data_IF_258551162110
#
_entry.id   IF_258551162110
#
_cell.length_a   1.000
_cell.length_b   1.000
_cell.length_c   1.000
_cell.angle_alpha   90.00
_cell.angle_beta   90.00
_cell.angle_gamma   90.00
#
_symmetry.space_group_name_H-M   'P 1'
#
loop_
_entity.id
_entity.type
_entity.pdbx_description
1 polymer ?
#
# COMPACT_ATOMS: atom_id res chain seq x y z
N UNK A 1 -18.39 -27.82 -12.03
CA UNK A 1 -17.70 -27.68 -12.50
C UNK A 1 -17.89 -28.88 -13.49
N UNK A 2 -18.70 -29.22 -14.69
CA UNK A 2 -19.25 -30.55 -14.92
C UNK A 2 -18.12 -31.55 -15.41
N UNK A 3 -17.62 -31.32 -16.17
CA UNK A 3 -16.20 -31.71 -16.98
C UNK A 3 -15.14 -32.50 -15.79
N UNK A 4 -15.17 -31.99 -14.54
CA UNK A 4 -13.91 -32.24 -13.66
C UNK A 4 -14.95 -33.52 -13.05
N UNK A 5 -16.08 -33.89 -12.96
CA UNK A 5 -16.73 -34.71 -12.15
C UNK A 5 -16.86 -35.59 -13.22
N UNK A 6 -17.24 -35.81 -14.60
CA UNK A 6 -16.56 -36.49 -15.73
C UNK A 6 -15.53 -37.01 -15.86
N UNK A 7 -13.79 -36.34 -15.94
CA UNK A 7 -12.85 -36.65 -15.23
C UNK A 7 -12.67 -37.80 -14.02
N UNK A 8 -13.20 -37.50 -13.22
CA UNK A 8 -12.78 -38.10 -12.04
C UNK A 8 -13.60 -39.56 -12.47
N UNK A 9 -14.48 -39.83 -13.34
CA UNK A 9 -15.00 -41.07 -13.64
C UNK A 9 -13.92 -42.08 -14.14
N UNK A 10 -12.70 -41.51 -14.73
CA UNK A 10 -11.87 -41.93 -15.76
C UNK A 10 -10.38 -42.35 -15.32
N UNK A 11 -10.16 -41.20 -14.21
CA UNK A 11 -8.78 -41.10 -13.92
C UNK A 11 -8.90 -40.70 -12.47
N UNK A 12 -7.63 -40.62 -11.70
CA UNK A 12 -7.27 -40.14 -10.72
C UNK A 12 -6.87 -38.43 -10.74
N UNK A 13 -8.19 -37.92 -10.04
CA UNK A 13 -8.16 -36.03 -10.37
C UNK A 13 -7.47 -35.62 -8.55
N UNK A 14 -6.06 -35.02 -8.93
CA UNK A 14 -5.28 -34.75 -7.47
C UNK A 14 -5.54 -33.16 -7.34
N UNK A 15 -6.02 -32.39 -8.75
CA UNK A 15 -6.31 -31.21 -8.40
C UNK A 15 -6.32 -30.62 -9.79
N UNK A 16 -7.06 -29.22 -10.10
CA UNK A 16 -7.33 -28.22 -11.28
C UNK A 16 -6.68 -27.43 -10.88
N UNK A 17 -5.94 -26.88 -12.28
CA UNK A 17 -5.02 -25.15 -11.97
C UNK A 17 -5.86 -25.00 -13.29
N UNK A 18 -6.05 -22.93 -13.06
CA UNK A 18 -6.69 -22.00 -13.44
C UNK A 18 -5.50 -21.85 -14.21
N UNK A 19 -5.40 -21.27 -16.00
CA UNK A 19 -4.66 -21.19 -16.58
C UNK A 19 -5.13 -19.51 -16.85
N UNK A 20 -5.03 -18.64 -15.73
CA UNK A 20 -5.24 -17.19 -15.77
C UNK A 20 -4.24 -16.23 -16.23
N UNK A 21 -3.27 -16.80 -15.53
CA UNK A 21 -1.73 -15.84 -15.38
C UNK A 21 -0.62 -16.24 -16.00
N UNK A 22 0.49 -15.67 -17.44
CA UNK A 22 1.50 -16.36 -17.89
C UNK A 22 1.53 -17.87 -18.60
N UNK A 23 0.18 -18.39 -18.32
CA UNK A 23 0.58 -19.52 -19.07
C UNK A 23 1.39 -21.12 -18.12
N UNK A 24 1.43 -20.61 -16.86
CA UNK A 24 2.36 -21.54 -16.10
C UNK A 24 1.27 -22.71 -15.72
N UNK A 25 -0.13 -23.23 -15.62
CA UNK A 25 -0.51 -24.04 -15.57
C UNK A 25 -0.11 -25.82 -15.48
N UNK A 26 0.53 -25.91 -16.58
CA UNK A 26 1.36 -27.39 -16.94
C UNK A 26 2.62 -27.40 -16.17
N UNK A 27 3.38 -26.26 -15.52
CA UNK A 27 4.57 -26.28 -14.66
C UNK A 27 4.22 -26.44 -13.28
N UNK A 28 3.06 -25.89 -12.91
CA UNK A 28 2.39 -25.93 -11.44
C UNK A 28 2.02 -27.57 -11.55
N UNK A 29 1.49 -27.88 -12.48
CA UNK A 29 1.44 -29.65 -12.07
C UNK A 29 2.16 -30.14 -12.04
N UNK A 30 3.20 -29.92 -12.42
CA UNK A 30 4.47 -31.19 -12.26
C UNK A 30 5.11 -30.81 -10.98
N UNK A 31 5.32 -29.43 -10.34
CA UNK A 31 5.43 -29.01 -9.35
C UNK A 31 4.73 -29.67 -7.94
N UNK A 32 3.73 -29.97 -8.28
CA UNK A 32 2.50 -30.42 -7.18
C UNK A 32 2.61 -32.29 -7.05
N UNK A 33 2.94 -32.80 -8.48
CA UNK A 33 3.71 -34.23 -8.75
C UNK A 33 4.79 -34.54 -7.84
N UNK A 34 5.53 -33.53 -8.09
CA UNK A 34 6.90 -33.62 -7.60
C UNK A 34 7.09 -33.92 -5.68
N UNK A 35 6.18 -32.49 -5.49
CA UNK A 35 5.73 -32.99 -4.08
C UNK A 35 5.16 -34.07 -3.22
N UNK A 36 4.26 -34.62 -4.57
CA UNK A 36 3.83 -36.06 -3.90
C UNK A 36 4.46 -37.15 -4.59
N UNK A 37 5.80 -37.00 -4.58
CA UNK A 37 6.58 -38.04 -5.43
C UNK A 37 6.25 -38.93 -6.21
N UNK A 38 5.16 -38.28 -7.33
CA UNK A 38 4.67 -38.99 -8.36
C UNK A 38 5.34 -38.61 -9.73
N UNK A 39 6.09 -37.81 -9.58
CA UNK A 39 6.64 -37.29 -11.40
C UNK A 39 7.47 -38.40 -12.14
N UNK A 40 7.54 -38.68 -13.27
CA UNK A 40 8.27 -39.10 -14.31
C UNK A 40 9.75 -38.79 -14.63
N UNK A 41 10.78 -39.14 -14.90
CA UNK A 41 11.65 -38.73 -15.53
C UNK A 41 11.27 -37.94 -16.88
N UNK A 42 10.46 -38.19 -17.95
CA UNK A 42 10.01 -36.93 -18.61
C UNK A 42 9.34 -35.98 -18.34
N UNK A 43 8.57 -36.36 -17.38
CA UNK A 43 7.71 -34.61 -17.08
C UNK A 43 8.75 -34.06 -16.43
N UNK A 44 9.70 -34.34 -15.47
CA UNK A 44 10.95 -33.30 -15.23
C UNK A 44 11.63 -32.90 -16.23
N UNK A 45 12.18 -33.04 -17.47
CA UNK A 45 12.75 -32.88 -18.86
C UNK A 45 12.24 -32.28 -18.92
N UNK A 46 10.74 -32.57 -19.40
CA UNK A 46 9.72 -31.27 -19.94
C UNK A 46 9.57 -29.87 -18.96
N UNK A 47 9.68 -30.26 -17.75
CA UNK A 47 9.94 -29.01 -16.85
C UNK A 47 10.77 -27.67 -17.17
N UNK A 48 12.37 -28.87 -17.17
CA UNK A 48 13.41 -28.27 -17.79
C UNK A 48 13.67 -27.15 -18.48
N UNK A 49 12.92 -28.12 -19.30
CA UNK A 49 12.92 -27.40 -20.79
C UNK A 49 11.81 -25.97 -20.85
N UNK A 50 10.40 -26.02 -20.40
CA UNK A 50 9.63 -25.03 -20.13
C UNK A 50 10.44 -24.08 -19.09
N UNK A 51 11.08 -24.17 -18.21
CA UNK A 51 11.48 -23.20 -17.41
C UNK A 51 12.90 -22.51 -17.89
N UNK A 52 13.96 -23.35 -18.35
CA UNK A 52 14.88 -22.88 -19.66
C UNK A 52 14.00 -21.89 -20.54
N UNK A 53 12.97 -21.85 -20.89
CA UNK A 53 12.24 -20.73 -22.32
C UNK A 53 11.89 -19.48 -21.37
N UNK A 54 11.37 -19.94 -20.37
CA UNK A 54 11.13 -18.46 -19.69
C UNK A 54 12.65 -17.59 -18.66
N UNK A 55 13.47 -18.52 -18.67
CA UNK A 55 15.05 -17.50 -18.00
C UNK A 55 15.91 -17.44 -19.43
N UNK A 56 15.38 -17.66 -20.54
CA UNK A 56 15.90 -16.49 -21.81
C UNK A 56 15.55 -15.55 -21.85
N UNK A 57 14.25 -14.84 -21.28
CA UNK A 57 13.15 -14.23 -21.35
C UNK A 57 13.12 -13.20 -20.46
N UNK A 58 13.85 -13.41 -19.17
CA UNK A 58 14.12 -12.73 -17.82
C UNK A 58 15.52 -11.96 -17.47
N UNK A 59 15.80 -11.57 -18.67
CA UNK A 59 17.07 -10.26 -17.93
C UNK A 59 17.12 -9.46 -17.14
N UNK A 60 16.86 -10.21 -16.21
CA UNK A 60 17.03 -8.82 -15.18
C UNK A 60 17.21 -9.99 -13.50
N UNK A 61 18.27 -9.04 -13.21
CA UNK A 61 19.38 -10.09 -12.05
C UNK A 61 18.33 -9.85 -10.97
N UNK A 62 16.79 -10.76 -10.46
CA UNK A 62 16.52 -10.11 -9.25
C UNK A 62 17.09 -10.64 -8.12
N UNK A 63 17.92 -9.43 -7.29
CA UNK A 63 18.54 -10.24 -5.83
C UNK A 63 17.53 -11.22 -5.22
N UNK A 64 17.60 -12.38 -4.35
CA UNK A 64 17.05 -13.15 -3.63
C UNK A 64 16.36 -12.72 -2.69
N UNK A 65 15.08 -12.46 -2.28
CA UNK A 65 14.15 -12.13 -1.86
C UNK A 65 13.92 -13.09 -0.50
N UNK A 66 14.28 -12.93 0.42
CA UNK A 66 13.43 -13.57 1.91
C UNK A 66 12.45 -13.55 1.77
N UNK A 67 11.73 -15.15 2.78
CA UNK A 67 10.36 -14.42 3.16
C UNK A 67 9.63 -13.10 3.87
N UNK A 68 11.06 -13.01 4.62
CA UNK A 68 10.75 -11.47 5.48
C UNK A 68 10.57 -10.15 5.14
N UNK A 69 11.45 -10.27 3.49
CA UNK A 69 11.18 -8.98 2.81
C UNK A 69 9.52 -8.95 1.72
N UNK A 70 8.89 -10.42 1.87
CA UNK A 70 7.72 -10.17 1.44
C UNK A 70 6.36 -9.71 2.49
N UNK A 71 6.95 -10.40 3.79
CA UNK A 71 6.18 -9.70 4.56
C UNK A 71 6.09 -8.31 4.78
N UNK A 72 7.24 -7.64 4.56
CA UNK A 72 7.20 -5.80 4.40
C UNK A 72 6.51 -5.34 3.32
N UNK A 73 6.30 -6.12 2.37
CA UNK A 73 6.11 -5.35 1.07
C UNK A 73 4.51 -5.78 0.66
N UNK A 74 3.94 -5.35 1.81
CA UNK A 74 2.37 -4.55 1.34
C UNK A 74 1.76 -3.35 2.08
N UNK A 75 3.24 -2.74 2.59
CA UNK A 75 3.07 -1.05 2.93
C UNK A 75 3.23 -0.05 1.81
N UNK A 76 1.94 0.21 1.25
CA UNK A 76 1.97 1.25 0.47
C UNK A 76 2.57 2.30 0.84
N UNK A 77 3.62 2.65 -0.01
CA UNK A 77 4.39 3.90 -0.19
C UNK A 77 3.65 5.48 0.49
N UNK A 78 4.37 5.71 1.57
CA UNK A 78 3.63 7.06 2.33
C UNK A 78 3.12 8.12 0.94
N UNK A 79 3.92 8.05 0.27
CA UNK A 79 3.69 9.27 -0.87
C UNK A 79 2.24 8.51 -2.26
N UNK A 80 2.05 7.17 -2.04
CA UNK A 80 1.08 6.41 -2.96
C UNK A 80 -0.25 6.74 -2.26
N UNK A 81 0.11 6.24 -0.70
CA UNK A 81 -1.32 6.73 0.13
C UNK A 81 -1.77 7.82 0.43
N UNK A 82 -0.67 8.90 -0.14
CA UNK A 82 -1.01 10.30 0.58
C UNK A 82 -1.74 10.82 -1.23
N UNK A 83 -1.56 10.26 -2.03
CA UNK A 83 -2.30 10.53 -3.39
C UNK A 83 -3.82 9.99 -3.72
N UNK A 84 -4.02 9.32 -2.55
CA UNK A 84 -5.04 9.39 -2.58
C UNK A 84 -6.23 10.40 -1.72
N UNK A 85 -5.41 11.40 -1.34
CA UNK A 85 -6.25 12.79 -0.45
C UNK A 85 -6.03 13.79 -0.92
N UNK A 86 -4.54 14.13 -1.80
CA UNK A 86 -3.92 15.24 -2.00
C UNK A 86 -4.02 14.92 -3.36
N UNK A 87 -4.13 16.37 -4.50
CA UNK A 87 -4.15 16.47 -5.67
C UNK A 87 -2.82 16.41 -6.27
N UNK A 88 -2.59 16.05 -7.47
CA UNK A 88 -0.89 15.64 -7.69
C UNK A 88 -0.40 16.93 -7.87
N UNK A 89 -1.22 18.24 -8.17
CA UNK A 89 0.04 19.48 -8.40
C UNK A 89 -0.03 19.91 -6.83
N UNK A 90 -1.03 19.71 -5.92
CA UNK A 90 -0.66 20.11 -4.61
C UNK A 90 0.11 19.51 -3.72
N UNK A 91 0.54 17.93 -4.10
CA UNK A 91 1.51 16.82 -3.39
C UNK A 91 2.45 17.69 -3.93
N UNK A 92 2.81 18.28 -5.33
CA UNK A 92 4.69 18.57 -5.72
C UNK A 92 4.64 19.65 -5.07
N UNK A 93 3.58 20.73 -4.89
CA UNK A 93 3.64 22.30 -4.04
C UNK A 93 3.75 21.90 -2.73
N UNK A 94 3.30 20.37 -1.72
CA UNK A 94 3.67 19.95 -0.45
C UNK A 94 5.58 19.38 -0.29
N UNK A 95 6.04 18.78 -1.09
CA UNK A 95 7.36 18.36 -1.17
C UNK A 95 8.09 19.48 -1.16
N UNK A 96 8.02 20.53 -1.66
CA UNK A 96 9.21 21.71 -1.70
C UNK A 96 8.66 22.15 -0.09
N UNK A 97 8.21 22.21 0.65
CA UNK A 97 7.73 22.55 1.67
C UNK A 97 9.06 22.25 2.55
N UNK A 98 9.46 23.04 3.08
CA UNK A 98 10.51 22.49 3.89
C UNK A 98 11.26 23.19 5.59
N UNK A 99 9.76 23.82 5.64
CA UNK A 99 9.52 24.60 6.71
C UNK A 99 8.74 24.38 7.72
N UNK A 100 8.82 23.30 8.27
CA UNK A 100 8.11 22.53 9.17
C UNK A 100 8.60 22.54 10.70
N UNK A 101 8.09 22.61 11.33
CA UNK A 101 8.15 22.78 13.23
C UNK A 101 7.27 21.86 13.88
N UNK A 102 7.64 20.63 14.12
CA UNK A 102 7.24 19.52 15.16
C UNK A 102 7.20 20.41 16.62
N UNK A 103 5.86 20.45 17.00
CA UNK A 103 5.47 21.28 18.17
C UNK A 103 5.28 19.93 19.15
N UNK A 104 4.77 18.90 18.54
CA UNK A 104 4.32 18.01 19.63
C UNK A 104 4.16 16.67 18.69
N UNK A 105 4.28 15.27 19.16
CA UNK A 105 4.51 14.22 17.88
C UNK A 105 3.99 13.24 19.18
N UNK A 106 2.93 13.27 19.79
CA UNK A 106 2.42 12.33 20.76
C UNK A 106 1.32 11.23 20.02
N UNK A 107 0.76 10.40 21.07
CA UNK A 107 -0.10 8.90 20.83
C UNK A 107 -0.86 9.13 20.42
N UNK A 108 -1.39 10.29 20.93
CA UNK A 108 -2.90 10.75 20.87
C UNK A 108 -3.27 12.20 20.38
N UNK A 109 -2.22 12.95 19.81
CA UNK A 109 -2.23 14.55 18.96
C UNK A 109 -0.61 14.72 18.50
N UNK A 110 -1.12 14.98 17.04
CA UNK A 110 0.45 15.83 16.14
C UNK A 110 -0.04 17.42 16.39
N UNK A 111 0.75 18.06 16.61
CA UNK A 111 0.67 19.44 16.97
C UNK A 111 2.23 20.24 15.90
N UNK A 112 1.92 20.75 14.97
CA UNK A 112 3.00 21.49 13.96
C UNK A 112 2.73 22.50 13.38
N UNK A 113 3.87 23.28 12.85
CA UNK A 113 3.76 24.34 12.26
C UNK A 113 4.31 24.25 10.88
N UNK A 114 3.86 24.71 10.02
CA UNK A 114 3.90 24.19 8.47
C UNK A 114 4.04 25.86 8.10
N UNK A 115 5.56 25.97 7.50
CA UNK A 115 5.13 27.55 6.77
C UNK A 115 4.38 28.57 7.79
N UNK A 116 4.25 28.34 8.97
CA UNK A 116 3.84 29.67 9.81
C UNK A 116 2.25 29.13 10.15
N UNK A 117 1.66 28.15 9.41
CA UNK A 117 0.56 27.59 9.60
C UNK A 117 0.11 26.81 10.52
N UNK A 118 -0.92 26.35 11.57
CA UNK A 118 -0.72 26.36 12.58
C UNK A 118 -1.77 24.43 11.64
N UNK A 119 -1.35 23.36 11.92
CA UNK A 119 -1.78 22.30 11.93
C UNK A 119 -1.84 21.57 13.27
N UNK A 120 -2.88 21.16 13.65
CA UNK A 120 -3.36 20.14 14.72
C UNK A 120 -4.43 18.73 14.36
N UNK A 121 -3.39 17.50 15.23
CA UNK A 121 -4.49 16.21 14.31
C UNK A 121 -4.41 15.37 15.73
N UNK A 122 -6.06 15.35 16.26
CA UNK A 122 -6.49 14.56 17.32
C UNK A 122 -6.72 12.74 16.59
N UNK A 123 -5.46 12.11 17.41
CA UNK A 123 -5.99 10.85 16.70
C UNK A 123 -6.56 10.03 17.23
N UNK A 124 -7.16 10.40 18.65
CA UNK A 124 -8.30 9.70 19.57
C UNK A 124 -9.85 10.21 19.07
N UNK A 125 -9.99 11.93 18.71
CA UNK A 125 -11.25 12.61 18.54
C UNK A 125 -11.34 12.75 16.84
N UNK A 126 -10.19 12.30 16.27
CA UNK A 126 -10.18 11.78 14.92
C UNK A 126 -10.65 12.90 14.08
N UNK A 127 -10.46 14.10 14.32
CA UNK A 127 -10.00 15.11 13.51
C UNK A 127 -9.18 16.02 13.12
N UNK A 128 -8.53 16.69 12.28
CA UNK A 128 -7.55 17.88 12.02
C UNK A 128 -8.39 19.55 11.27
N UNK A 129 -7.04 19.77 11.99
CA UNK A 129 -7.48 21.75 12.05
C UNK A 129 -5.94 21.65 11.11
N UNK A 130 -6.52 23.04 10.88
CA UNK A 130 -5.61 24.06 9.65
C UNK A 130 -6.19 25.06 9.72
N UNK A 131 -4.80 26.23 9.57
CA UNK A 131 -5.50 27.70 9.70
C UNK A 131 -5.00 28.33 8.37
N UNK A 132 -4.79 26.94 7.07
CA UNK A 132 -4.33 27.57 5.82
C UNK A 132 -5.96 27.80 5.30
N UNK A 133 -5.69 28.89 4.28
CA UNK A 133 -6.74 29.50 3.44
C UNK A 133 -7.32 28.30 2.64
N UNK A 134 -6.30 27.82 1.56
CA UNK A 134 -6.90 26.36 1.00
C UNK A 134 -7.59 25.25 1.66
N UNK A 135 -7.43 24.90 2.71
CA UNK A 135 -8.04 23.86 4.02
C UNK A 135 -9.84 24.48 4.14
N UNK A 136 -9.80 26.09 4.10
CA UNK A 136 -11.30 25.74 3.89
C UNK A 136 -12.41 25.23 2.72
N UNK A 137 -11.87 24.94 1.73
CA UNK A 137 -12.08 24.13 0.57
C UNK A 137 -11.90 22.90 0.81
N UNK A 138 -10.76 22.45 0.57
CA UNK A 138 -10.52 21.25 0.56
C UNK A 138 -10.63 20.41 1.66
N UNK A 139 -11.05 20.51 2.97
CA UNK A 139 -11.61 20.16 4.00
C UNK A 139 -13.34 19.86 3.92
N UNK A 140 -13.91 20.58 2.95
CA UNK A 140 -15.34 19.91 2.14
C UNK A 140 -15.30 18.39 1.39
N UNK A 141 -14.00 19.09 0.61
CA UNK A 141 -13.65 18.04 -0.67
C UNK A 141 -13.30 16.43 0.55
N UNK A 142 -12.88 16.78 1.88
CA UNK A 142 -11.97 15.79 2.21
C UNK A 142 -10.81 15.27 1.81
N UNK A 143 -10.17 16.65 0.87
CA UNK A 143 -9.19 16.47 0.19
C UNK A 143 -7.69 17.42 1.50
N UNK A 144 -6.96 16.99 1.10
CA UNK A 144 -5.55 17.95 1.72
C UNK A 144 -5.21 19.42 1.37
N UNK A 145 -4.71 20.04 1.74
CA UNK A 145 -4.26 21.40 1.53
C UNK A 145 -2.76 20.65 1.13
N UNK A 146 -1.53 21.30 0.52
CA UNK A 146 0.21 21.31 0.47
C UNK A 146 0.55 21.02 1.77
N UNK A 147 -0.17 22.02 2.63
CA UNK A 147 0.71 21.79 4.47
C UNK A 147 0.60 20.68 5.29
N UNK A 148 -0.75 20.06 5.61
CA UNK A 148 -1.04 18.53 5.64
C UNK A 148 0.24 17.75 4.50
N UNK A 149 -0.58 17.76 3.31
CA UNK A 149 0.62 17.09 2.72
C UNK A 149 2.37 16.65 3.15
N UNK A 150 2.61 18.21 3.22
CA UNK A 150 4.05 18.92 3.64
C UNK A 150 3.99 17.56 4.81
N UNK A 151 3.10 17.90 5.87
CA UNK A 151 3.71 17.44 7.08
C UNK A 151 3.49 16.08 7.18
N UNK A 152 2.39 15.52 6.66
CA UNK A 152 2.80 13.63 6.35
C UNK A 152 4.09 13.33 5.46
N UNK A 153 4.57 13.89 4.85
CA UNK A 153 6.04 13.72 4.28
C UNK A 153 7.06 13.68 4.89
N UNK A 154 6.83 15.01 6.32
CA UNK A 154 7.64 14.78 7.27
C UNK A 154 7.78 13.94 8.69
N UNK A 155 6.25 13.76 8.76
CA UNK A 155 6.28 13.15 9.60
C UNK A 155 6.85 11.37 9.60
N UNK A 156 7.19 10.52 10.98
CA UNK A 156 7.76 9.41 10.88
C UNK A 156 6.48 8.79 10.20
N UNK A 157 7.46 7.58 9.24
CA UNK A 157 6.51 6.64 8.58
C UNK A 157 4.83 5.44 9.20
N UNK A 158 5.36 5.31 10.51
CA UNK A 158 4.27 5.18 10.88
C UNK A 158 3.07 5.69 11.66
N UNK A 159 3.71 7.15 11.36
CA UNK A 159 2.58 7.89 12.50
C UNK A 159 1.88 8.90 11.39
N UNK A 160 2.88 9.16 9.58
CA UNK A 160 1.59 9.18 9.36
C UNK A 160 1.01 8.12 8.03
N UNK A 161 1.52 7.20 8.43
CA UNK A 161 0.37 5.55 8.05
C UNK A 161 -0.85 5.97 9.22
N UNK A 162 -0.59 6.10 10.31
CA UNK A 162 -1.60 5.66 11.24
C UNK A 162 -2.63 7.14 10.97
N UNK A 163 -2.44 7.68 10.73
CA UNK A 163 -3.68 9.14 10.20
C UNK A 163 -3.95 8.24 9.04
N UNK A 164 -3.50 8.45 7.90
CA UNK A 164 -4.02 7.68 6.45
C UNK A 164 -4.85 6.64 6.40
N UNK A 165 -4.11 5.16 7.19
CA UNK A 165 -5.21 4.42 7.50
C UNK A 165 -6.72 4.97 8.14
N UNK A 166 -6.11 5.67 8.98
CA UNK A 166 -7.13 6.08 10.46
C UNK A 166 -8.02 6.71 9.31
N UNK A 167 -8.08 7.53 8.24
CA UNK A 167 -8.67 8.47 7.60
C UNK A 167 -9.95 7.22 6.81
N UNK A 168 -8.89 6.15 6.32
CA UNK A 168 -9.60 5.37 5.16
C UNK A 168 -10.58 4.20 5.81
N UNK A 169 -10.36 4.28 7.17
CA UNK A 169 -11.45 3.27 7.92
C UNK A 169 -12.25 3.90 8.77
N UNK A 170 -12.08 4.95 9.27
CA UNK A 170 -13.32 5.67 9.98
C UNK A 170 -13.32 7.14 9.26
N UNK A 171 -14.72 7.17 9.94
CA UNK A 171 -15.19 9.43 9.65
C UNK A 171 -14.38 10.18 10.74
N UNK A 172 -13.87 10.64 9.75
CA UNK A 172 -12.66 11.71 10.65
C UNK A 172 -13.13 13.18 9.99
N UNK A 173 -13.60 14.50 11.14
CA UNK A 173 -13.67 15.32 10.65
C UNK A 173 -12.42 16.64 10.19
N UNK A 174 -12.90 17.40 9.21
CA UNK A 174 -12.02 18.26 8.69
C UNK A 174 -12.70 19.76 8.95
N UNK A 175 -12.07 20.05 9.76
CA UNK A 175 -12.09 21.71 10.36
C UNK A 175 -11.21 22.77 10.20
N UNK A 176 -11.91 23.68 10.13
CA UNK A 176 -10.61 25.06 10.00
C UNK A 176 -10.24 25.88 11.34
N UNK A 177 -9.22 25.62 11.80
CA UNK A 177 -8.58 26.84 13.10
C UNK A 177 -8.82 28.31 12.42
N UNK A 178 -9.72 29.02 13.51
CA UNK A 178 -9.64 30.39 13.30
C UNK A 178 -8.92 30.98 14.37
N UNK A 179 -8.10 30.67 14.69
CA UNK A 179 -6.95 31.57 15.65
C UNK A 179 -7.00 31.12 17.41
N UNK A 180 -6.04 31.35 17.42
CA UNK A 180 -5.46 30.96 18.85
C UNK A 180 -6.77 31.08 20.11
N UNK A 181 -6.98 30.14 20.72
CA UNK A 181 -7.94 30.53 22.05
C UNK A 181 -7.44 29.08 22.51
N UNK A 182 -7.07 29.69 24.15
CA UNK A 182 -6.29 29.05 25.13
C UNK A 182 -7.20 27.71 25.38
N UNK A 183 -6.32 26.49 25.76
CA UNK A 183 -6.58 25.00 25.97
C UNK A 183 -6.80 25.30 27.22
N UNK A 184 -8.38 25.79 27.51
CA UNK A 184 -8.61 26.06 28.96
C UNK A 184 -9.24 24.06 29.18
#
# INVERSE_FOLDING_TARGET
>A
MPKLKEMAQTADVYGYFNNHYHGYAPENCVDVLEMLGMTTPEQKETRQRISGYWKGKVTTKSIPRTLSDFLEQEKEDIATLLSGYIEASRLENAKEIKDIEMIELGTDKIVADVRGYSVYIDLEKKFILDDCGDWRRTARERRFCKHIGALMLALPEDAARGVLEGIKKQQWEFSQYTGRGDVK
#
